data_IF_147664520285
#
_entry.id   IF_147664520285
#
_cell.length_a   1.000
_cell.length_b   1.000
_cell.length_c   1.000
_cell.angle_alpha   90.00
_cell.angle_beta   90.00
_cell.angle_gamma   90.00
#
_symmetry.space_group_name_H-M   'P 1'
#
loop_
_entity.id
_entity.type
_entity.pdbx_description
1 polymer ?
#
# COMPACT_ATOMS: atom_id res chain seq x y z
N UNK A 1 14.92 -0.96 -5.41
CA UNK A 1 14.04 -2.07 -6.00
C UNK A 1 13.36 -1.45 -7.14
N UNK A 2 12.67 -2.32 -7.99
CA UNK A 2 12.03 -1.94 -8.82
C UNK A 2 10.40 -2.30 -8.11
N UNK A 3 9.73 -1.61 -8.67
CA UNK A 3 8.43 -2.07 -7.90
C UNK A 3 7.69 -3.45 -8.49
N UNK A 4 7.83 -3.88 -9.03
CA UNK A 4 7.41 -5.11 -9.93
C UNK A 4 8.41 -6.29 -9.15
N UNK A 5 9.35 -5.76 -8.35
CA UNK A 5 10.26 -6.88 -7.59
C UNK A 5 9.39 -6.99 -6.23
N UNK A 6 9.04 -5.48 -5.87
CA UNK A 6 8.49 -6.06 -4.16
C UNK A 6 6.96 -6.38 -4.59
N UNK A 7 6.22 -6.22 -5.85
CA UNK A 7 5.32 -6.73 -5.77
C UNK A 7 4.88 -8.22 -6.02
N UNK A 8 6.53 -9.18 -6.55
CA UNK A 8 6.23 -9.95 -6.38
C UNK A 8 6.83 -10.30 -4.79
N UNK A 9 6.97 -10.19 -4.15
CA UNK A 9 7.55 -10.41 -2.71
C UNK A 9 6.07 -10.25 -1.77
N UNK A 10 5.29 -9.00 -2.39
CA UNK A 10 3.81 -9.10 -1.87
C UNK A 10 3.28 -10.11 -2.21
N UNK A 11 2.78 -10.91 -3.03
CA UNK A 11 2.20 -11.68 -3.82
C UNK A 11 2.90 -13.23 -2.99
N UNK A 12 4.13 -13.30 -2.92
CA UNK A 12 4.86 -14.49 -2.51
C UNK A 12 4.69 -14.16 -0.90
N UNK A 13 4.93 -13.22 -0.15
CA UNK A 13 4.04 -13.19 1.17
C UNK A 13 2.93 -13.96 1.40
N UNK A 14 1.85 -13.34 -0.12
CA UNK A 14 0.11 -13.33 0.33
C UNK A 14 0.17 -15.04 0.79
N UNK A 15 0.76 -15.91 -0.25
CA UNK A 15 0.26 -17.01 -0.92
C UNK A 15 1.14 -18.12 0.20
N UNK A 16 2.51 -17.38 1.03
CA UNK A 16 2.99 -18.19 1.85
C UNK A 16 2.16 -18.01 3.64
N UNK A 17 1.70 -16.86 4.03
CA UNK A 17 1.22 -16.58 5.11
C UNK A 17 -0.83 -16.84 4.54
N UNK A 18 -1.14 -17.95 4.20
CA UNK A 18 -2.68 -18.15 2.98
C UNK A 18 -3.67 -17.05 3.06
N UNK A 19 -3.31 -16.14 2.65
CA UNK A 19 -4.33 -14.77 2.09
C UNK A 19 -4.72 -14.62 1.03
N UNK A 20 -5.78 -14.85 0.23
CA UNK A 20 -6.33 -14.67 -0.77
C UNK A 20 -5.69 -13.67 -1.99
N UNK A 21 -5.22 -13.99 -3.17
CA UNK A 21 -5.08 -13.47 -4.26
C UNK A 21 -5.91 -13.28 -5.05
N UNK A 22 -7.02 -13.17 -5.18
CA UNK A 22 -8.26 -13.23 -6.26
C UNK A 22 -9.07 -11.46 -6.28
N UNK A 23 -9.33 -11.36 -7.37
CA UNK A 23 -10.06 -10.04 -7.55
C UNK A 23 -11.61 -10.16 -6.76
N UNK A 24 -11.70 -11.28 -6.00
CA UNK A 24 -13.31 -11.71 -5.52
C UNK A 24 -13.09 -10.85 -4.32
N UNK A 25 -11.79 -10.50 -3.29
CA UNK A 25 -11.30 -10.43 -2.24
C UNK A 25 -11.25 -8.76 -2.70
N UNK A 26 -11.39 -7.72 -3.85
CA UNK A 26 -11.31 -6.75 -4.04
C UNK A 26 -12.30 -5.86 -2.96
N UNK A 27 -13.35 -5.58 -2.45
CA UNK A 27 -13.65 -5.11 -1.61
C UNK A 27 -13.00 -4.75 -0.45
N UNK A 28 -12.69 -6.08 -0.14
CA UNK A 28 -11.71 -6.65 1.28
C UNK A 28 -10.54 -5.51 1.43
N UNK A 29 -9.33 -5.67 0.28
CA UNK A 29 -8.42 -5.35 0.08
C UNK A 29 -8.44 -3.74 0.03
N UNK A 30 -9.69 -3.05 -0.72
CA UNK A 30 -9.57 -1.90 -0.86
C UNK A 30 -10.12 -1.53 0.67
N UNK A 31 -11.25 -1.85 1.56
CA UNK A 31 -11.17 -1.30 3.14
C UNK A 31 -9.88 -1.29 3.62
N UNK A 32 -8.96 -2.60 3.53
CA UNK A 32 -7.60 -2.59 4.55
C UNK A 32 -6.89 -1.37 3.61
N UNK A 33 -6.90 -1.15 2.44
CA UNK A 33 -6.15 -0.37 2.21
C UNK A 33 -6.31 1.18 2.59
N UNK A 34 -7.75 2.10 2.96
CA UNK A 34 -8.14 3.10 3.39
C UNK A 34 -7.72 2.60 4.76
N UNK A 35 -7.74 1.75 5.45
CA UNK A 35 -7.33 1.44 7.04
C UNK A 35 -5.98 1.93 7.11
N UNK A 36 -5.19 1.54 6.27
CA UNK A 36 -3.48 2.17 6.44
C UNK A 36 -3.29 2.84 6.36
N UNK A 37 -4.07 4.07 5.69
CA UNK A 37 -3.83 5.87 5.42
C UNK A 37 -4.83 6.03 6.61
N UNK A 38 -5.88 5.74 7.69
CA UNK A 38 -5.92 5.84 8.89
C UNK A 38 -5.57 5.54 10.14
N UNK A 39 -4.48 4.33 9.84
CA UNK A 39 -3.10 4.37 10.69
C UNK A 39 -2.26 5.22 10.57
N UNK A 40 -1.81 5.94 9.92
CA UNK A 40 -1.01 7.01 9.72
C UNK A 40 -1.57 8.00 10.19
N UNK A 41 -2.72 8.41 9.74
CA UNK A 41 -3.63 9.45 10.32
C UNK A 41 -3.75 9.45 12.17
N UNK A 42 -3.89 8.39 12.91
CA UNK A 42 -4.55 7.61 14.04
C UNK A 42 -2.45 8.12 14.51
N UNK A 43 -1.62 7.93 14.26
CA UNK A 43 -0.33 7.74 14.50
C UNK A 43 -0.05 9.72 14.42
N UNK A 44 -0.52 10.72 13.69
CA UNK A 44 -0.63 12.03 13.29
C UNK A 44 -0.44 12.50 14.88
N UNK A 45 -2.43 11.82 14.77
CA UNK A 45 -3.25 12.40 16.18
C UNK A 45 -1.99 11.78 17.49
N UNK A 46 -1.66 11.16 17.29
CA UNK A 46 -1.25 10.55 18.55
C UNK A 46 0.20 11.22 18.93
N UNK A 47 0.85 11.67 18.03
CA UNK A 47 2.19 12.15 18.00
C UNK A 47 3.11 10.94 18.14
N UNK A 48 3.15 9.76 17.06
CA UNK A 48 3.34 9.01 16.90
C UNK A 48 4.48 8.84 16.08
N UNK A 49 5.55 9.73 15.49
CA UNK A 49 6.55 10.13 14.75
C UNK A 49 7.37 8.53 14.21
N UNK A 50 7.49 8.17 15.29
CA UNK A 50 8.59 6.53 14.61
C UNK A 50 7.34 5.84 14.19
N UNK A 51 6.19 6.03 13.93
CA UNK A 51 5.03 5.02 13.45
C UNK A 51 5.25 5.36 12.04
N UNK A 52 5.34 7.03 11.31
CA UNK A 52 5.24 7.14 10.16
C UNK A 52 5.53 6.22 9.02
N UNK A 53 7.14 6.23 9.26
CA UNK A 53 7.73 4.90 7.83
C UNK A 53 7.14 4.04 7.50
N UNK A 54 6.30 2.89 8.71
CA UNK A 54 6.12 2.40 8.84
C UNK A 54 4.39 2.01 7.94
N UNK A 55 3.67 3.07 8.88
CA UNK A 55 2.20 3.24 7.99
C UNK A 55 2.62 3.89 6.49
N UNK A 56 3.42 4.44 5.95
CA UNK A 56 3.48 4.54 4.96
C UNK A 56 3.64 3.89 3.76
N UNK A 57 4.36 2.74 4.38
CA UNK A 57 4.99 1.38 3.84
C UNK A 57 3.71 0.14 3.43
N UNK A 58 2.72 0.43 4.80
CA UNK A 58 1.94 -0.29 4.83
C UNK A 58 0.74 0.06 3.43
N UNK A 59 0.36 1.60 3.53
CA UNK A 59 -0.09 1.78 2.31
C UNK A 59 0.39 1.26 1.35
N UNK A 60 1.69 1.38 0.77
CA UNK A 60 2.06 0.70 -0.15
C UNK A 60 2.23 -0.54 -0.54
N UNK A 61 2.19 -1.39 0.55
CA UNK A 61 2.39 -2.86 0.44
C UNK A 61 1.04 -3.44 0.09
N UNK A 62 0.14 -2.34 0.58
CA UNK A 62 -1.57 -2.64 0.57
C UNK A 62 -2.03 -2.18 -0.65
N UNK A 63 -1.65 -1.24 -1.24
CA UNK A 63 -1.82 -0.77 -2.88
C UNK A 63 -1.44 -1.77 -4.00
N UNK A 64 0.15 -2.58 -3.38
CA UNK A 64 0.42 -3.69 -4.34
C UNK A 64 -0.41 -4.50 -4.50
N UNK A 65 -1.10 -5.05 -3.82
CA UNK A 65 -2.34 -5.83 -3.64
C UNK A 65 -3.55 -6.17 -4.65
N UNK A 66 -3.66 -4.88 -5.25
CA UNK A 66 -4.35 -4.56 -6.78
C UNK A 66 -4.20 -5.32 -7.66
N UNK A 67 -2.98 -4.51 -8.11
CA UNK A 67 -2.32 -5.26 -9.38
C UNK A 67 -2.17 -6.97 -8.96
N UNK A 68 -1.99 -7.33 -7.94
CA UNK A 68 -1.85 -8.93 -7.48
C UNK A 68 -3.09 -9.55 -8.09
N UNK A 69 -4.10 -8.80 -8.06
CA UNK A 69 -5.32 -9.24 -7.95
C UNK A 69 -5.74 -9.66 -9.70
N UNK A 70 -5.14 -8.50 -10.37
CA UNK A 70 -5.27 -8.76 -11.76
C UNK A 70 -4.05 -8.91 -12.59
N UNK A 71 -3.87 -10.46 -12.62
CA UNK A 71 -2.40 -11.14 -13.22
C UNK A 71 -2.23 -10.62 -14.49
N UNK A 72 -3.57 -10.46 -15.38
CA UNK A 72 -3.28 -10.03 -16.51
C UNK A 72 -2.93 -8.48 -17.02
N UNK A 73 -2.43 -7.74 -15.93
CA UNK A 73 -1.97 -6.34 -15.94
C UNK A 73 -0.52 -6.48 -15.84
N UNK A 74 0.14 -7.77 -15.65
CA UNK A 74 1.28 -7.68 -15.40
C UNK A 74 2.31 -6.53 -14.93
N UNK A 75 3.29 -6.10 -15.34
CA UNK A 75 3.74 -5.16 -14.92
C UNK A 75 3.97 -3.86 -15.05
N UNK A 76 3.24 -3.17 -14.89
CA UNK A 76 2.01 -1.71 -14.70
C UNK A 76 2.99 -0.97 -14.34
N UNK A 77 3.99 -0.97 -13.72
CA UNK A 77 5.09 -0.41 -13.70
C UNK A 77 6.65 -0.59 -14.74
N UNK A 78 6.20 -1.04 -15.52
CA UNK A 78 7.09 -0.62 -16.89
C UNK A 78 9.01 -0.62 -16.44
N UNK A 79 9.00 -1.42 -15.18
CA UNK A 79 10.70 -1.67 -14.83
C UNK A 79 11.32 -0.34 -13.90
N UNK A 80 9.71 0.24 -13.66
CA UNK A 80 10.33 1.54 -12.78
C UNK A 80 10.73 1.26 -11.26
N UNK A 81 11.45 1.91 -11.09
CA UNK A 81 11.30 2.00 -9.53
C UNK A 81 11.38 3.25 -8.53
N UNK A 82 11.43 3.65 -7.26
CA UNK A 82 10.46 4.25 -6.75
C UNK A 82 10.91 5.37 -7.00
N UNK A 83 12.47 5.74 -7.69
CA UNK A 83 12.81 7.31 -7.99
C UNK A 83 11.87 7.94 -9.31
N UNK A 84 11.45 6.76 -9.89
CA UNK A 84 10.74 7.19 -11.40
C UNK A 84 9.43 7.50 -11.20
N UNK A 85 8.78 7.54 -10.31
CA UNK A 85 7.53 7.05 -9.83
C UNK A 85 7.49 9.06 -9.21
N UNK A 86 6.88 9.99 -10.05
CA UNK A 86 7.16 11.50 -9.74
C UNK A 86 5.64 11.38 -8.11
N UNK A 87 7.00 12.37 -7.73
CA UNK A 87 5.82 12.96 -6.47
C UNK A 87 4.83 13.70 -6.53
N UNK A 88 4.14 13.46 -6.11
CA UNK A 88 2.25 14.68 -6.02
C UNK A 88 3.00 15.24 -4.83
N UNK A 89 3.06 16.31 -4.50
CA UNK A 89 3.11 17.41 -3.54
C UNK A 89 2.10 17.42 -2.60
N UNK A 90 1.47 17.70 -1.36
CA UNK A 90 0.95 17.96 -0.57
C UNK A 90 1.44 19.39 -0.05
N UNK A 91 0.33 19.94 0.86
CA UNK A 91 0.97 21.24 1.02
C UNK A 91 0.93 21.13 3.08
N UNK A 92 0.21 19.73 3.59
CA UNK A 92 0.02 19.31 4.96
C UNK A 92 0.26 17.60 5.10
N UNK A 93 0.17 17.09 6.03
CA UNK A 93 -0.12 16.04 6.12
C UNK A 93 -1.42 15.19 6.10
N UNK A 94 -2.47 16.14 6.43
CA UNK A 94 -3.83 15.50 6.28
C UNK A 94 -4.35 15.64 5.25
N UNK A 95 -3.95 17.21 3.94
CA UNK A 95 -4.01 16.48 2.61
C UNK A 95 -3.43 15.84 2.19
N UNK A 96 -2.60 15.37 2.47
CA UNK A 96 -1.95 14.18 1.48
C UNK A 96 -2.67 13.00 1.92
N UNK A 97 -2.91 12.68 3.10
CA UNK A 97 -4.14 11.60 3.67
C UNK A 97 -4.97 11.47 3.19
N UNK A 98 -5.66 12.73 3.03
CA UNK A 98 -7.10 13.12 2.50
C UNK A 98 -7.29 12.54 0.69
N UNK A 99 -6.36 13.20 -0.06
CA UNK A 99 -6.01 13.01 -1.42
C UNK A 99 -5.21 11.62 -1.67
N UNK A 100 -4.58 11.24 -1.01
CA UNK A 100 -4.42 9.25 -0.93
C UNK A 100 -6.47 8.46 -0.74
N UNK A 101 -7.29 8.95 0.15
CA UNK A 101 -8.49 8.56 0.58
C UNK A 101 -9.01 8.93 -0.62
N UNK A 102 -9.51 10.26 -1.47
CA UNK A 102 -10.08 10.48 -2.65
C UNK A 102 -9.50 9.45 -3.80
N UNK A 103 -8.56 9.22 -3.47
CA UNK A 103 -7.84 8.27 -5.14
C UNK A 103 -8.43 6.90 -4.88
N UNK A 104 -8.30 6.68 -3.64
CA UNK A 104 -8.48 4.99 -3.40
C UNK A 104 -10.12 5.02 -3.50
N UNK A 105 -11.16 5.83 -3.30
CA UNK A 105 -12.32 5.92 -2.86
C UNK A 105 -12.54 5.68 -5.62
N UNK A 106 -12.01 6.11 -5.59
CA UNK A 106 -12.32 5.79 -6.72
C UNK A 106 -11.67 3.80 -7.98
N UNK A 107 -11.26 3.84 -6.95
CA UNK A 107 -11.09 2.31 -7.86
C UNK A 107 -12.23 1.45 -7.57
N UNK A 108 -12.65 0.87 -8.52
CA UNK A 108 -13.76 -0.03 -9.18
C UNK A 108 -13.52 -1.03 -9.45
N UNK A 109 -12.23 -2.14 -9.73
CA UNK A 109 -12.02 -3.08 -9.67
C UNK A 109 -11.78 -3.85 -10.67
N UNK A 110 -11.30 -2.66 -12.00
CA UNK A 110 -11.28 -2.42 -13.00
C UNK A 110 -10.14 -2.63 -13.99
N UNK A 111 -9.82 -2.53 -15.18
CA UNK A 111 -8.28 -2.02 -16.03
C UNK A 111 -7.95 -0.75 -16.25
N UNK A 112 -9.26 0.01 -16.00
CA UNK A 112 -8.82 1.86 -15.37
C UNK A 112 -8.26 1.89 -14.36
N UNK A 113 -8.26 1.06 -13.15
CA UNK A 113 -7.74 1.50 -11.67
C UNK A 113 -6.29 1.59 -12.10
N UNK A 114 -5.41 0.98 -12.98
CA UNK A 114 -4.30 1.09 -13.29
C UNK A 114 -3.36 2.58 -13.40
N UNK A 115 -4.05 3.35 -13.68
CA UNK A 115 -3.66 4.81 -13.45
C UNK A 115 -4.30 5.62 -12.25
N UNK A 116 -5.16 4.33 -11.18
CA UNK A 116 -5.51 5.67 -10.32
C UNK A 116 -4.13 4.62 -9.41
N UNK A 117 -3.85 3.68 -9.51
CA UNK A 117 -2.73 2.72 -8.83
C UNK A 117 -1.95 3.65 -8.74
N UNK A 118 -1.18 3.85 -10.03
CA UNK A 118 0.18 4.81 -10.20
C UNK A 118 0.00 6.25 -9.11
N UNK A 119 -1.35 6.60 -9.51
CA UNK A 119 -0.91 8.12 -8.69
C UNK A 119 -1.30 8.06 -7.23
N UNK A 120 -1.80 6.60 -6.43
CA UNK A 120 -1.72 6.17 -5.23
C UNK A 120 -0.74 6.47 -4.92
N UNK A 121 0.39 5.80 -5.42
CA UNK A 121 1.90 5.60 -5.27
C UNK A 121 2.22 7.43 -5.34
N UNK A 122 1.86 7.94 -6.06
CA UNK A 122 2.87 9.23 -6.52
C UNK A 122 2.58 9.81 -5.30
N UNK A 123 1.31 10.08 -4.29
CA UNK A 123 0.52 10.62 -3.67
C UNK A 123 1.44 10.20 -2.34
N UNK A 124 1.23 9.02 -2.13
CA UNK A 124 1.94 8.23 -1.24
C UNK A 124 3.55 8.91 -0.94
N UNK A 125 3.93 8.83 -1.97
CA UNK A 125 5.84 9.17 -2.25
C UNK A 125 5.71 10.29 -2.25
N UNK A 126 4.68 11.64 -2.20
CA UNK A 126 4.97 13.57 -2.15
C UNK A 126 4.93 12.86 -0.68
N UNK A 127 4.31 12.28 0.26
CA UNK A 127 3.48 12.50 1.66
C UNK A 127 4.76 12.23 2.51
N UNK A 128 5.84 10.89 1.90
CA UNK A 128 7.18 10.66 2.42
C UNK A 128 8.09 12.04 1.98
N UNK A 129 8.03 12.41 1.23
CA UNK A 129 8.86 13.34 0.92
C UNK A 129 8.76 14.10 2.41
N UNK A 130 7.82 14.42 2.17
CA UNK A 130 7.29 15.67 2.85
C UNK A 130 7.62 15.53 4.27
N UNK A 131 7.34 14.12 4.91
CA UNK A 131 7.79 13.55 6.13
C UNK A 131 9.94 13.35 5.74
N UNK A 132 10.48 13.63 4.96
CA UNK A 132 11.71 13.73 5.04
C UNK A 132 11.93 12.30 5.25
N UNK A 133 11.04 11.14 4.64
CA UNK A 133 11.35 9.78 4.71
C UNK A 133 11.63 8.95 3.00
N UNK A 134 12.45 7.86 3.06
CA UNK A 134 12.65 7.11 2.47
C UNK A 134 11.77 6.03 2.42
N UNK A 135 10.75 6.47 1.47
CA UNK A 135 9.32 5.54 1.08
C UNK A 135 9.99 3.91 0.87
N UNK A 136 11.10 3.60 -0.08
CA UNK A 136 11.82 2.59 -0.48
C UNK A 136 12.15 1.68 0.40
N UNK A 137 13.34 2.89 1.22
CA UNK A 137 13.37 2.14 2.44
C UNK A 137 12.81 1.50 3.28
N UNK A 138 11.66 2.19 3.94
CA UNK A 138 10.96 1.45 4.81
C UNK A 138 9.93 0.27 4.25
N UNK A 139 9.48 0.53 3.07
CA UNK A 139 8.79 -0.65 2.28
C UNK A 139 9.62 -2.16 2.46
N UNK A 140 10.91 -2.14 2.31
CA UNK A 140 12.26 -2.86 2.65
C UNK A 140 12.04 -3.76 4.34
N UNK A 141 11.90 -2.78 5.21
CA UNK A 141 11.70 -2.69 6.46
C UNK A 141 10.48 -3.15 7.14
N UNK A 142 9.70 -3.26 6.62
CA UNK A 142 8.04 -3.51 6.53
C UNK A 142 8.28 -5.08 5.95
N UNK A 143 8.34 -4.82 4.82
CA UNK A 143 8.57 -6.53 3.94
C UNK A 143 9.21 -7.85 5.24
N UNK A 144 10.47 -6.87 5.43
CA UNK A 144 11.52 -8.02 6.23
C UNK A 144 10.44 -8.37 7.82
N UNK A 145 9.96 -6.90 8.28
CA UNK A 145 8.82 -7.61 9.11
C UNK A 145 7.58 -8.68 9.31
N UNK A 146 7.15 -8.16 7.96
CA UNK A 146 6.11 -8.50 7.66
C UNK A 146 6.47 -10.11 7.25
N UNK A 147 7.40 -10.73 6.88
CA UNK A 147 8.09 -12.12 6.67
C UNK A 147 8.39 -12.75 7.88
N UNK A 148 8.56 -12.40 9.07
CA UNK A 148 8.75 -12.69 10.30
C UNK A 148 7.35 -13.19 11.20
N UNK A 149 7.01 -12.91 10.40
CA UNK A 149 5.00 -12.51 11.25
C UNK A 149 4.65 -14.22 11.42
N UNK A 150 3.90 -14.27 12.30
CA UNK A 150 3.33 -15.35 11.87
C UNK A 150 2.08 -16.00 10.58
N UNK A 151 1.31 -17.16 10.31
CA UNK A 151 0.71 -17.46 9.55
C UNK A 151 -0.54 -16.62 9.59
N UNK A 152 -1.67 -15.86 8.87
CA UNK A 152 -2.62 -14.91 9.45
C UNK A 152 -2.39 -14.30 10.23
N UNK A 153 -1.38 -13.63 10.48
CA UNK A 153 -1.42 -12.73 11.70
C UNK A 153 -2.15 -11.08 11.77
N UNK A 154 -2.56 -11.52 12.69
CA UNK A 154 -4.20 -10.02 12.96
C UNK A 154 -5.27 -10.05 12.07
N UNK A 155 -5.42 -11.14 11.57
CA UNK A 155 -7.27 -11.69 10.87
C UNK A 155 -7.49 -11.58 11.65
N UNK A 156 -9.13 -11.29 12.14
CA UNK A 156 -10.29 -12.19 12.89
C UNK A 156 -10.78 -13.01 12.12
N UNK A 157 -10.88 -14.45 12.50
CA UNK A 157 -11.12 -15.37 11.94
C UNK A 157 -12.67 -15.37 11.63
N UNK A 158 -12.75 -15.24 10.40
CA UNK A 158 -14.16 -15.39 9.48
C UNK A 158 -14.86 -16.67 10.12
N UNK A 159 -15.45 -16.35 10.89
CA UNK A 159 -16.52 -18.05 11.55
C UNK A 159 -17.16 -17.77 13.05
N UNK A 160 -17.55 -16.87 13.90
CA UNK A 160 -17.57 -16.91 14.98
C UNK A 160 -18.76 -15.57 15.43
N UNK A 161 -19.95 -16.09 14.39
CA UNK A 161 -21.40 -15.39 14.65
C UNK A 161 -22.08 -16.52 14.45
#
# INVERSE_FOLDING_TARGET
>A
MRIFDLQQQVYNLLKEKGFPTGKDNFNVKLVLLHTEVSELADAVKKGRTGDYGQELADIIIRLLNIPIMYPHWGDIWKGSTFADIPEIKCNDLWEGMLNIHREISKLNGTDSDKLGVYKIFALTKGLSIYLGLDLNKECIKKMEFNWKRPYQYGTAKEGGR
#
